data_IF_883042219845
#
_entry.id   IF_883042219845
#
_cell.length_a   1.000
_cell.length_b   1.000
_cell.length_c   1.000
_cell.angle_alpha   90.00
_cell.angle_beta   90.00
_cell.angle_gamma   90.00
#
_symmetry.space_group_name_H-M   'P 1'
#
loop_
_entity.id
_entity.type
_entity.pdbx_description
1 polymer ?
#
# COMPACT_ATOMS: atom_id res chain seq x y z
N UNK A 1 6.10 -7.05 -2.14
CA UNK A 1 6.87 -6.54 -1.44
C UNK A 1 6.82 -7.28 -0.19
N UNK A 2 7.79 -6.96 1.12
CA UNK A 2 7.48 -7.75 2.41
C UNK A 2 7.83 -6.20 3.34
N UNK A 3 6.66 -6.07 4.24
CA UNK A 3 6.47 -5.15 5.06
C UNK A 3 7.40 -5.31 6.08
N UNK A 4 8.72 -4.10 6.51
CA UNK A 4 9.76 -4.77 7.31
C UNK A 4 9.82 -4.71 8.66
N UNK A 5 8.84 -3.95 9.16
CA UNK A 5 8.53 -3.86 10.87
C UNK A 5 7.84 -5.65 11.07
N UNK A 6 6.41 -5.80 10.36
CA UNK A 6 5.66 -6.83 10.28
C UNK A 6 6.02 -8.37 9.96
N UNK A 7 7.24 -8.28 8.69
CA UNK A 7 7.67 -9.34 8.29
C UNK A 7 6.86 -9.79 7.69
N UNK A 8 5.57 -9.27 7.10
CA UNK A 8 4.67 -9.81 6.31
C UNK A 8 4.50 -9.34 5.01
N UNK A 9 3.79 -10.44 3.95
CA UNK A 9 3.12 -9.60 2.73
C UNK A 9 2.48 -8.77 2.67
N UNK A 10 2.88 -7.22 2.27
CA UNK A 10 1.88 -5.92 1.94
C UNK A 10 0.75 -6.69 1.40
N UNK A 11 -0.74 -6.90 1.55
CA UNK A 11 -1.70 -7.49 0.95
C UNK A 11 -2.56 -5.82 0.35
N UNK A 12 -3.44 -6.14 -0.80
CA UNK A 12 -3.99 -5.35 -1.37
C UNK A 12 -5.63 -6.01 -0.67
N UNK A 13 -6.36 -4.70 0.15
CA UNK A 13 -7.54 -5.18 0.74
C UNK A 13 -8.81 -4.13 0.24
N UNK A 14 -9.55 -4.46 0.56
CA UNK A 14 -11.47 -3.91 0.25
C UNK A 14 -11.59 -3.45 1.35
N UNK A 15 -11.75 -1.36 1.15
CA UNK A 15 -12.60 -0.90 2.38
C UNK A 15 -14.08 -1.19 1.96
N UNK A 16 -14.52 -0.76 3.12
CA UNK A 16 -16.54 -0.41 3.07
C UNK A 16 -17.09 -0.24 1.76
N UNK A 17 -15.89 0.44 1.03
CA UNK A 17 -16.42 1.52 -0.29
C UNK A 17 -16.45 0.50 -1.40
N UNK A 18 -15.37 -0.40 -1.53
CA UNK A 18 -14.81 -1.23 -1.95
C UNK A 18 -13.62 -0.37 -3.21
N UNK A 19 -12.95 0.69 -2.70
CA UNK A 19 -11.85 0.92 -2.47
C UNK A 19 -10.59 0.05 -2.48
N UNK A 20 -9.89 -0.12 -3.11
CA UNK A 20 -8.42 -0.94 -2.56
C UNK A 20 -7.38 -0.28 -1.94
N UNK A 21 -6.89 -0.61 -0.83
CA UNK A 21 -6.37 -0.11 -0.12
C UNK A 21 -4.91 -1.30 0.43
N UNK A 22 -3.64 -0.64 0.80
CA UNK A 22 -2.71 -1.28 1.80
C UNK A 22 -2.38 -0.65 2.54
N UNK A 23 -2.27 -1.58 4.38
CA UNK A 23 -1.74 -0.90 5.29
C UNK A 23 0.11 -1.69 5.22
N UNK A 24 0.61 -0.31 5.70
CA UNK A 24 1.91 -0.61 5.81
C UNK A 24 2.40 0.09 6.90
N UNK A 25 3.25 -0.66 7.70
CA UNK A 25 3.15 -0.57 8.90
C UNK A 25 4.82 0.67 9.45
N UNK A 26 5.25 1.07 8.11
CA UNK A 26 6.91 1.67 8.14
C UNK A 26 5.89 2.86 7.32
N UNK A 27 6.73 4.31 7.86
CA UNK A 27 6.86 5.55 6.81
C UNK A 27 7.39 5.27 5.56
N UNK A 28 8.35 4.57 5.86
CA UNK A 28 9.76 4.35 5.03
C UNK A 28 9.56 3.14 3.85
N UNK A 29 8.41 2.04 4.23
CA UNK A 29 8.32 1.14 2.66
C UNK A 29 7.06 1.68 2.63
N UNK A 30 5.96 2.63 3.09
CA UNK A 30 4.85 3.08 2.64
C UNK A 30 5.70 4.14 1.60
N UNK A 31 6.56 5.10 1.20
CA UNK A 31 7.26 5.83 0.95
C UNK A 31 7.98 5.11 -0.53
N UNK A 32 8.54 4.65 0.05
CA UNK A 32 9.08 3.32 -1.27
C UNK A 32 8.00 2.95 -1.87
N UNK A 33 7.26 2.21 -1.63
CA UNK A 33 5.92 1.82 -2.08
C UNK A 33 5.12 2.71 -3.26
N UNK A 34 4.75 3.36 -2.77
CA UNK A 34 4.21 4.37 -3.45
C UNK A 34 5.21 5.35 -4.52
N UNK A 35 6.38 5.47 -4.45
CA UNK A 35 7.52 5.94 -5.36
C UNK A 35 7.66 4.89 -6.44
N UNK A 36 7.52 3.31 -6.14
CA UNK A 36 7.52 2.41 -7.21
C UNK A 36 6.34 2.56 -7.81
N UNK A 37 5.14 2.14 -7.47
CA UNK A 37 4.13 2.48 -7.97
C UNK A 37 4.24 4.17 -9.16
N UNK A 38 4.24 4.85 -8.54
CA UNK A 38 3.86 6.23 -8.90
C UNK A 38 5.25 5.92 -10.31
N UNK A 39 6.74 5.63 -10.50
CA UNK A 39 7.20 6.11 -11.31
C UNK A 39 7.41 4.66 -12.08
N UNK A 40 7.34 3.18 -11.66
CA UNK A 40 7.10 2.20 -12.18
C UNK A 40 6.26 1.86 -13.27
N UNK A 41 5.42 2.21 -12.37
CA UNK A 41 3.74 1.17 -13.25
C UNK A 41 2.84 2.52 -13.36
N UNK A 42 3.04 4.08 -12.99
CA UNK A 42 2.01 5.26 -13.33
C UNK A 42 0.72 4.75 -12.40
N UNK A 43 0.95 4.52 -11.20
CA UNK A 43 -0.42 3.95 -10.05
C UNK A 43 0.09 4.99 -9.06
N UNK A 44 -0.87 6.02 -8.91
CA UNK A 44 -1.15 6.95 -7.57
C UNK A 44 -1.54 6.57 -6.74
N UNK A 45 -1.56 6.71 -5.26
CA UNK A 45 -2.27 6.21 -3.88
C UNK A 45 -2.45 7.38 -3.58
N UNK A 46 -3.48 7.91 -2.12
CA UNK A 46 -3.54 8.52 -1.20
C UNK A 46 -3.18 8.26 -0.06
N UNK A 47 -2.55 9.15 1.06
CA UNK A 47 -2.09 8.46 2.17
C UNK A 47 -3.01 9.16 2.98
N UNK A 48 -3.57 8.08 3.83
CA UNK A 48 -4.39 8.58 5.44
C UNK A 48 -3.58 8.21 6.92
N UNK A 49 -3.80 8.26 7.74
CA UNK A 49 -3.24 8.04 8.69
C UNK A 49 -3.78 7.36 9.62
N UNK A 50 -3.80 6.03 10.39
CA UNK A 50 -4.43 5.55 11.02
C UNK A 50 -3.77 4.92 12.72
N UNK A 51 -4.52 4.82 13.45
CA UNK A 51 -4.06 4.97 15.15
C UNK A 51 -3.45 3.27 15.05
N UNK A 52 -3.56 2.46 14.71
CA UNK A 52 -3.02 1.32 14.78
C UNK A 52 -1.79 0.51 13.94
N UNK A 53 -1.17 2.13 12.78
CA UNK A 53 0.37 2.20 12.33
C UNK A 53 1.24 3.15 12.87
N UNK A 54 0.46 4.03 14.08
CA UNK A 54 1.56 5.07 14.52
C UNK A 54 2.21 4.91 15.24
N UNK A 55 2.71 3.70 15.41
CA UNK A 55 4.60 2.99 16.46
C UNK A 55 5.09 3.15 15.63
N UNK A 56 4.91 3.39 14.08
CA UNK A 56 6.68 3.28 13.14
C UNK A 56 6.02 4.48 11.63
N UNK A 57 4.96 5.24 12.39
CA UNK A 57 4.33 6.64 11.20
C UNK A 57 4.11 5.46 10.20
N UNK A 58 3.79 4.30 10.54
CA UNK A 58 3.25 3.65 8.85
C UNK A 58 1.94 4.58 8.22
N UNK A 59 1.55 4.05 7.29
CA UNK A 59 0.28 4.77 6.48
C UNK A 59 -0.53 3.68 5.65
N UNK A 60 -1.81 4.29 5.44
CA UNK A 60 -2.58 3.45 4.76
C UNK A 60 -2.35 4.16 3.44
N UNK A 61 -2.38 3.74 2.27
CA UNK A 61 -2.36 3.89 0.62
C UNK A 61 -3.60 3.59 -0.01
N UNK A 62 -4.20 4.42 -0.25
CA UNK A 62 -5.56 4.65 -0.73
C UNK A 62 -5.67 4.46 -2.03
N UNK A 63 -6.58 3.34 -2.91
CA UNK A 63 -6.45 3.29 -4.62
C UNK A 63 -8.00 3.80 -4.87
N UNK A 64 -7.86 4.17 -5.96
CA UNK A 64 -9.18 4.43 -7.09
C UNK A 64 -9.98 3.39 -7.01
N UNK A 65 -11.21 3.22 -6.70
CA UNK A 65 -12.43 2.54 -7.13
C UNK A 65 -12.06 1.70 -7.94
N UNK A 66 -11.78 1.90 -9.18
CA UNK A 66 -11.76 1.43 -10.57
C UNK A 66 -10.51 0.51 -10.55
N UNK A 67 -9.96 0.45 -9.97
CA UNK A 67 -8.78 -0.34 -10.00
C UNK A 67 -8.63 -1.31 -9.30
N UNK A 68 -8.33 -2.51 -10.67
CA UNK A 68 -8.24 -4.25 -10.31
C UNK A 68 -7.34 -4.30 -9.44
N UNK A 69 -7.68 -4.76 -7.89
CA UNK A 69 -7.20 -5.18 -6.80
C UNK A 69 -6.13 -6.42 -6.93
N UNK A 70 -6.88 -7.60 -7.57
CA UNK A 70 -5.82 -8.09 -8.06
C UNK A 70 -4.63 -7.85 -8.80
N UNK A 71 -4.96 -7.06 -9.67
CA UNK A 71 -3.89 -6.67 -10.80
C UNK A 71 -2.43 -5.49 -9.72
N UNK A 72 -3.11 -4.89 -9.22
CA UNK A 72 -2.37 -4.03 -8.03
C UNK A 72 -1.53 -5.13 -7.38
N UNK A 73 -2.10 -6.29 -6.81
CA UNK A 73 -1.38 -7.21 -5.64
C UNK A 73 -0.26 -7.75 -6.68
N UNK A 74 -0.32 -8.01 -7.76
CA UNK A 74 0.40 -8.72 -8.44
C UNK A 74 1.52 -7.72 -8.86
N UNK A 75 1.38 -6.25 -8.99
CA UNK A 75 2.05 -5.47 -9.49
C UNK A 75 3.12 -5.35 -7.93
N UNK A 76 2.58 -4.90 -6.58
CA UNK A 76 2.50 -5.11 -6.01
C UNK A 76 4.01 -5.93 -4.95
N UNK A 77 3.32 -7.40 -5.60
CA UNK A 77 4.42 -8.06 -5.45
C UNK A 77 5.33 -8.36 -6.19
N UNK A 78 5.70 -7.52 -7.13
CA UNK A 78 6.98 -7.72 -8.13
C UNK A 78 8.09 -6.80 -7.33
N UNK A 79 8.01 -5.96 -6.83
CA UNK A 79 8.39 -4.74 -5.59
C UNK A 79 9.00 -5.84 -4.95
N UNK A 80 10.79 -5.21 -4.42
CA UNK A 80 11.61 -5.93 -3.48
C UNK A 80 11.50 -4.67 -1.88
#
# INVERSE_FOLDING_TARGET
MIDNVTKRKIVIELDEESCPFADVSSANDADRLAENLARKFHILSIFSYHEHLNEYEGKRLEFGALVDPQRLQEIIDTIE
#
